data_IF_805199628554
#
_entry.id   IF_805199628554
#
_cell.length_a   1.000
_cell.length_b   1.000
_cell.length_c   1.000
_cell.angle_alpha   90.00
_cell.angle_beta   90.00
_cell.angle_gamma   90.00
#
_symmetry.space_group_name_H-M   'P 1'
#
loop_
_entity.id
_entity.type
_entity.pdbx_description
1 polymer ?
#
# COMPACT_ATOMS: atom_id res chain seq x y z
N UNK A 1 56.35 -33.32 13.97
CA UNK A 1 55.57 -33.65 12.99
C UNK A 1 54.42 -32.08 13.04
N UNK A 2 54.72 -31.06 12.92
CA UNK A 2 53.59 -30.13 12.92
C UNK A 2 52.64 -30.00 11.89
N UNK A 3 51.25 -30.26 12.95
CA UNK A 3 50.11 -29.50 12.62
C UNK A 3 49.44 -27.82 12.69
N UNK A 4 49.49 -27.70 11.11
CA UNK A 4 49.41 -26.50 10.59
C UNK A 4 47.64 -26.51 10.82
N UNK A 5 46.92 -25.96 12.14
CA UNK A 5 45.49 -26.00 12.02
C UNK A 5 45.41 -24.44 11.25
N UNK A 6 44.12 -24.95 9.93
CA UNK A 6 43.87 -23.22 9.12
C UNK A 6 42.76 -23.24 9.39
N UNK A 7 42.61 -21.73 10.08
CA UNK A 7 41.98 -20.73 10.54
C UNK A 7 40.81 -20.45 9.65
N UNK A 8 40.16 -21.03 9.37
CA UNK A 8 39.67 -20.87 7.59
C UNK A 8 37.94 -19.42 8.38
N UNK A 9 38.77 -17.94 8.44
CA UNK A 9 38.22 -17.14 8.26
C UNK A 9 37.25 -16.65 6.84
N UNK A 10 36.24 -15.80 7.31
CA UNK A 10 35.04 -15.54 5.98
C UNK A 10 33.86 -16.43 5.66
N UNK A 11 32.57 -15.56 5.84
CA UNK A 11 32.04 -14.24 6.50
C UNK A 11 30.68 -14.41 6.17
N UNK A 12 29.84 -14.07 7.21
CA UNK A 12 28.10 -13.86 7.69
C UNK A 12 27.91 -13.06 6.75
N UNK A 13 27.60 -13.11 5.45
CA UNK A 13 26.63 -12.30 5.01
C UNK A 13 25.29 -11.22 5.33
N UNK A 14 25.27 -10.74 6.27
CA UNK A 14 24.27 -10.40 6.52
C UNK A 14 23.15 -9.69 5.51
N UNK A 15 21.97 -10.26 5.23
CA UNK A 15 20.83 -9.78 4.59
C UNK A 15 20.43 -8.88 5.67
N UNK A 16 20.73 -7.26 4.89
CA UNK A 16 19.89 -6.41 5.81
C UNK A 16 18.41 -6.61 4.77
N UNK A 17 17.84 -7.20 6.03
CA UNK A 17 16.02 -7.06 5.61
C UNK A 17 15.53 -5.69 6.00
N UNK A 18 15.26 -4.73 4.51
CA UNK A 18 14.88 -3.74 4.76
C UNK A 18 13.27 -3.71 5.35
N UNK A 19 12.91 -3.30 6.22
CA UNK A 19 11.56 -3.67 6.69
C UNK A 19 10.98 -1.92 6.06
N UNK A 20 10.43 -2.02 4.81
CA UNK A 20 9.63 -1.13 4.48
C UNK A 20 8.19 -0.60 5.53
N UNK A 21 8.87 0.34 5.66
CA UNK A 21 7.47 0.78 6.91
C UNK A 21 6.33 1.82 6.07
N UNK A 22 5.43 0.79 5.97
CA UNK A 22 3.66 0.61 5.48
C UNK A 22 3.56 2.07 6.02
N UNK A 23 2.67 2.58 5.46
CA UNK A 23 1.71 3.72 6.44
C UNK A 23 0.65 2.78 7.11
N UNK A 24 0.08 3.57 8.10
CA UNK A 24 -0.74 2.65 9.12
C UNK A 24 -2.07 3.61 8.43
N UNK A 25 -2.83 2.82 7.74
CA UNK A 25 -4.09 3.25 7.54
C UNK A 25 -5.42 3.01 8.66
N UNK A 26 -6.29 3.69 8.80
CA UNK A 26 -6.92 3.78 10.15
C UNK A 26 -8.75 4.08 9.55
N UNK A 27 -9.48 3.67 9.36
CA UNK A 27 -11.01 3.68 9.37
C UNK A 27 -11.37 4.53 10.48
N UNK A 28 -11.78 6.07 10.01
CA UNK A 28 -12.34 7.56 10.81
C UNK A 28 -13.97 6.89 10.82
N UNK A 29 -14.65 5.64 10.19
CA UNK A 29 -15.99 5.51 10.16
C UNK A 29 -16.79 4.35 9.62
N UNK A 30 -17.67 3.91 9.93
CA UNK A 30 -18.22 2.15 9.50
C UNK A 30 -18.87 1.90 8.18
N UNK A 31 -18.59 3.27 7.66
CA UNK A 31 -19.61 3.64 6.38
C UNK A 31 -18.83 2.77 4.86
N UNK A 32 -19.91 2.11 4.23
CA UNK A 32 -19.33 1.54 2.99
C UNK A 32 -18.71 2.22 2.27
N UNK A 33 -18.65 3.36 2.30
CA UNK A 33 -17.11 4.04 1.32
C UNK A 33 -16.31 3.83 2.46
N UNK A 34 -16.18 4.36 3.53
CA UNK A 34 -14.21 3.98 4.08
C UNK A 34 -14.33 2.98 4.15
N UNK A 35 -14.98 1.81 4.17
CA UNK A 35 -15.00 0.29 4.12
C UNK A 35 -14.14 -0.40 2.54
N UNK A 36 -14.41 0.36 1.56
CA UNK A 36 -13.92 0.28 0.25
C UNK A 36 -12.87 1.18 -0.12
N UNK A 37 -12.54 2.11 1.02
CA UNK A 37 -11.14 3.15 1.02
C UNK A 37 -10.10 2.36 1.58
N UNK A 38 -10.53 2.04 3.15
CA UNK A 38 -9.45 0.68 3.23
C UNK A 38 -9.17 -0.47 2.52
N UNK A 39 -10.10 -1.00 1.75
CA UNK A 39 -9.73 -2.06 0.90
C UNK A 39 -8.85 -1.69 0.08
N UNK A 40 -8.91 -0.51 -0.93
CA UNK A 40 -8.00 -0.09 -1.93
C UNK A 40 -7.08 0.40 -1.08
N UNK A 41 -7.13 1.00 -0.03
CA UNK A 41 -5.78 1.25 1.06
C UNK A 41 -4.48 0.34 1.53
N UNK A 42 -5.08 -0.56 1.59
CA UNK A 42 -4.93 -2.21 1.97
C UNK A 42 -3.81 -2.80 0.61
N UNK A 43 -3.75 -2.33 -0.33
CA UNK A 43 -3.04 -2.58 -1.58
C UNK A 43 -2.88 -4.19 -1.61
N UNK A 44 -4.12 -4.97 -1.63
CA UNK A 44 -4.78 -6.31 -1.35
C UNK A 44 -5.47 -6.73 -2.63
N UNK A 45 -5.15 -7.21 -3.91
CA UNK A 45 -6.09 -7.61 -4.63
C UNK A 45 -7.38 -8.23 -3.82
N UNK A 46 -6.87 -9.48 -3.30
CA UNK A 46 -8.33 -10.48 -2.80
C UNK A 46 -8.89 -9.41 -1.75
N UNK A 47 -8.36 -8.88 -0.90
CA UNK A 47 -9.46 -7.89 0.16
C UNK A 47 -10.22 -6.53 -0.96
N UNK A 48 -9.39 -5.69 -2.21
CA UNK A 48 -10.54 -5.17 -2.72
C UNK A 48 -11.72 -5.91 -3.58
N UNK A 49 -11.21 -7.11 -4.00
CA UNK A 49 -12.28 -8.12 -4.66
C UNK A 49 -13.54 -8.40 -3.72
N UNK A 50 -13.26 -8.72 -2.38
CA UNK A 50 -14.08 -9.59 -1.74
C UNK A 50 -14.68 -8.01 -1.02
N UNK A 51 -13.94 -6.84 -0.95
CA UNK A 51 -14.98 -5.72 -0.34
C UNK A 51 -15.54 -5.15 -1.60
N UNK A 52 -15.70 -5.60 -2.62
CA UNK A 52 -16.38 -4.96 -3.61
C UNK A 52 -17.47 -5.59 -3.54
N UNK A 53 -17.26 -7.24 -3.74
CA UNK A 53 -18.42 -8.38 -3.54
C UNK A 53 -19.24 -7.99 -2.27
N UNK A 54 -18.97 -8.17 -1.67
CA UNK A 54 -19.56 -8.03 -0.24
C UNK A 54 -20.48 -6.21 -0.24
N UNK A 55 -20.17 -5.30 -0.74
CA UNK A 55 -20.36 -4.41 -0.93
C UNK A 55 -21.63 -3.89 -2.21
N UNK A 56 -21.48 -5.26 -2.86
CA UNK A 56 -21.92 -4.88 -4.65
C UNK A 56 -22.01 -4.01 -5.14
N UNK A 57 -20.45 -3.37 -4.38
CA UNK A 57 -19.91 -2.11 -5.34
C UNK A 57 -19.29 -2.09 -6.51
N UNK A 58 -19.49 -1.93 -7.69
CA UNK A 58 -18.75 -1.96 -9.22
C UNK A 58 -17.79 -1.32 -9.14
N UNK A 59 -16.47 -1.80 -9.63
CA UNK A 59 -15.16 -0.94 -10.02
C UNK A 59 -15.58 -0.02 -10.65
N UNK A 60 -16.53 0.07 -11.39
CA UNK A 60 -16.85 1.74 -12.08
C UNK A 60 -16.87 2.83 -11.50
N UNK A 61 -18.25 2.26 -10.49
CA UNK A 61 -18.62 3.41 -9.24
C UNK A 61 -17.79 3.66 -8.43
N UNK A 62 -16.53 2.77 -7.89
CA UNK A 62 -15.02 2.67 -7.13
C UNK A 62 -14.54 4.19 -8.02
N UNK A 63 -13.80 3.79 -9.03
CA UNK A 63 -13.12 4.57 -10.06
C UNK A 63 -13.82 6.23 -10.21
N UNK A 64 -15.19 6.66 -10.55
CA UNK A 64 -15.64 7.56 -10.96
C UNK A 64 -16.38 7.97 -9.73
N UNK A 65 -16.73 7.89 -8.63
CA UNK A 65 -17.75 8.31 -7.53
C UNK A 65 -16.97 8.39 -6.34
N UNK A 66 -16.71 7.23 -5.80
CA UNK A 66 -15.64 6.98 -4.92
C UNK A 66 -14.87 8.41 -4.59
N UNK A 67 -14.56 8.52 -3.28
CA UNK A 67 -13.20 9.55 -2.57
C UNK A 67 -13.09 9.09 -1.39
N UNK A 68 -11.58 9.07 -1.45
CA UNK A 68 -10.95 8.59 -0.33
C UNK A 68 -10.14 9.72 0.10
N UNK A 69 -10.40 10.39 1.67
CA UNK A 69 -10.07 11.62 2.24
C UNK A 69 -10.35 12.85 0.87
N UNK A 70 -11.73 12.80 0.31
CA UNK A 70 -12.13 14.00 -0.44
C UNK A 70 -11.43 13.81 -2.12
N UNK A 71 -10.12 12.75 -1.95
CA UNK A 71 -9.25 12.58 -3.45
C UNK A 71 -10.16 11.61 -4.40
N UNK A 72 -9.94 11.55 -5.42
CA UNK A 72 -10.53 10.57 -6.52
C UNK A 72 -9.43 9.30 -5.79
N UNK A 73 -10.28 8.03 -6.16
CA UNK A 73 -9.29 7.08 -5.62
C UNK A 73 -8.17 6.69 -6.87
N UNK A 74 -8.30 7.50 -8.14
CA UNK A 74 -6.79 7.42 -8.56
C UNK A 74 -5.30 8.02 -7.69
N UNK A 75 -5.80 9.51 -7.61
CA UNK A 75 -5.15 10.50 -6.97
C UNK A 75 -4.79 9.74 -5.81
N UNK A 76 -5.40 9.22 -4.46
CA UNK A 76 -5.26 8.93 -3.38
C UNK A 76 -4.34 7.05 -3.75
N UNK A 77 -4.59 6.58 -5.02
CA UNK A 77 -3.77 5.03 -5.09
C UNK A 77 -2.51 5.84 -5.38
N UNK A 78 -2.04 6.86 -6.04
CA UNK A 78 -0.97 7.53 -6.41
C UNK A 78 -0.13 8.10 -5.37
N UNK A 79 -0.80 8.89 -4.62
CA UNK A 79 -0.16 9.49 -3.28
C UNK A 79 0.52 8.45 -2.74
N UNK A 80 -0.07 7.34 -2.63
CA UNK A 80 0.63 5.95 -1.16
C UNK A 80 1.10 4.91 -2.08
N UNK A 81 1.20 4.95 -3.58
CA UNK A 81 1.60 4.31 -4.04
C UNK A 81 1.26 2.63 -4.44
N UNK A 82 -0.30 2.64 -3.98
CA UNK A 82 -1.34 1.15 -4.41
C UNK A 82 -1.18 0.51 -5.24
N UNK A 83 -0.27 0.25 -5.88
CA UNK A 83 0.12 -0.25 -7.22
C UNK A 83 -0.83 -1.54 -7.11
N UNK A 84 -1.39 -2.63 -6.96
CA UNK A 84 -1.78 -4.01 -6.82
C UNK A 84 -3.25 -3.19 -7.11
N UNK A 85 -4.36 -3.03 -5.96
CA UNK A 85 -5.50 -2.20 -6.26
C UNK A 85 -5.63 -1.46 -7.26
N UNK A 86 -4.58 -0.53 -7.41
CA UNK A 86 -4.95 0.20 -9.09
C UNK A 86 -4.89 -0.51 -10.28
N UNK A 87 -3.93 -1.39 -10.09
CA UNK A 87 -4.27 -2.47 -11.08
C UNK A 87 -5.52 -3.17 -11.50
N UNK A 88 -6.17 -3.44 -10.16
CA UNK A 88 -7.11 -4.13 -10.18
C UNK A 88 -8.57 -3.19 -10.47
N UNK A 89 -8.73 -1.79 -10.17
CA UNK A 89 -9.58 -1.00 -10.81
C UNK A 89 -9.18 -0.30 -12.13
N UNK A 90 -8.25 -1.03 -12.80
CA UNK A 90 -7.32 -0.29 -14.26
C UNK A 90 -7.07 1.35 -14.32
N UNK A 91 -6.27 1.91 -12.83
CA UNK A 91 -5.96 2.64 -12.89
C UNK A 91 -4.42 3.16 -12.94
N UNK A 92 -4.64 4.28 -13.66
CA UNK A 92 -2.73 4.67 -14.35
C UNK A 92 -1.96 4.78 -12.88
N UNK A 93 -1.18 4.55 -12.56
CA UNK A 93 0.11 5.09 -11.40
C UNK A 93 1.19 5.96 -12.48
N UNK A 94 1.13 6.02 -13.52
CA UNK A 94 2.22 7.07 -14.24
C UNK A 94 2.70 8.11 -13.03
N UNK A 95 3.49 7.58 -12.44
CA UNK A 95 4.56 8.74 -11.52
C UNK A 95 5.35 9.35 -12.87
N UNK A 96 5.10 10.34 -13.28
CA UNK A 96 6.39 11.33 -13.39
C UNK A 96 7.25 11.18 -12.16
N UNK A 97 8.12 10.55 -12.54
CA UNK A 97 9.10 10.01 -11.69
C UNK A 97 9.52 11.19 -9.96
N UNK A 98 8.44 11.32 -9.44
CA UNK A 98 9.08 11.91 -8.29
C UNK A 98 9.94 11.87 -7.44
N UNK A 99 11.08 11.40 -7.38
CA UNK A 99 11.88 11.24 -6.12
C UNK A 99 11.51 11.15 -5.19
N UNK A 100 11.11 10.08 -4.21
CA UNK A 100 10.61 10.20 -2.75
C UNK A 100 11.93 10.02 -1.97
N UNK A 101 11.84 11.46 -1.37
CA UNK A 101 12.67 11.77 -0.37
C UNK A 101 12.69 10.60 0.72
N UNK A 102 13.41 9.72 0.67
CA UNK A 102 13.09 8.80 1.50
C UNK A 102 13.97 9.67 3.31
N UNK A 103 13.96 10.34 3.27
CA UNK A 103 14.38 11.36 4.56
C UNK A 103 13.31 11.19 5.48
N UNK A 104 12.10 10.84 5.29
CA UNK A 104 10.80 11.23 6.37
C UNK A 104 10.24 9.41 6.69
N UNK A 105 11.34 8.41 6.89
CA UNK A 105 10.74 7.16 7.03
C UNK A 105 9.97 6.83 8.94
N UNK A 106 9.06 7.85 9.29
CA UNK A 106 8.24 7.81 10.34
C UNK A 106 7.14 7.22 9.78
N UNK A 107 6.71 6.02 10.39
CA UNK A 107 5.30 5.17 10.13
C UNK A 107 4.03 6.61 10.51
N UNK A 108 3.05 7.24 9.75
CA UNK A 108 2.25 7.75 9.95
C UNK A 108 1.27 7.28 9.61
N UNK A 109 0.29 7.31 11.03
CA UNK A 109 -1.15 7.03 10.83
C UNK A 109 -2.02 7.75 10.50
N UNK A 110 -2.62 7.20 9.36
CA UNK A 110 -3.41 8.01 8.54
C UNK A 110 -5.07 7.63 8.25
N UNK A 111 -6.35 8.63 9.04
CA UNK A 111 -7.27 8.54 9.00
C UNK A 111 -8.01 8.29 8.19
N UNK A 112 -8.69 7.32 7.28
CA UNK A 112 -9.34 7.23 5.93
C UNK A 112 -10.92 7.38 6.03
N UNK A 113 -11.55 8.16 5.35
CA UNK A 113 -13.13 8.61 5.41
C UNK A 113 -13.39 8.12 3.69
N UNK A 114 -14.26 7.60 3.43
CA UNK A 114 -15.00 7.55 2.51
C UNK A 114 -16.26 8.24 2.25
N UNK A 115 -16.61 8.81 0.91
CA UNK A 115 -17.51 9.22 0.26
C UNK A 115 -17.80 8.87 -1.55
N UNK A 116 -19.08 9.53 -1.22
CA UNK A 116 -19.49 8.74 -2.78
C UNK A 116 -20.82 9.67 -3.24
#
# INVERSE_FOLDING_TARGET
>A
MMKRLLLTCTALLGFVVTTANANNFVANDDSVATALCMAVASDSINTLRDTLTLTRVSKNTVTMKLRCNDNRVEDFAKKYDLSKTARLLGLSLETNTSIKDLAANTPKTIYISGSR
#
